data_IF_171383389640
#
_entry.id   IF_171383389640
#
_cell.length_a   1.000
_cell.length_b   1.000
_cell.length_c   1.000
_cell.angle_alpha   90.00
_cell.angle_beta   90.00
_cell.angle_gamma   90.00
#
_symmetry.space_group_name_H-M   'P 1'
#
loop_
_entity.id
_entity.type
_entity.pdbx_description
1 polymer ?
#
# COMPACT_ATOMS: atom_id res chain seq x y z
N UNK A 1 31.15 24.05 4.08
CA UNK A 1 29.47 24.55 4.38
C UNK A 1 29.48 22.77 5.31
N UNK A 2 28.66 23.23 6.55
CA UNK A 2 27.83 21.72 7.70
C UNK A 2 27.47 20.80 6.29
N UNK A 3 27.59 19.81 6.25
CA UNK A 3 26.92 18.67 5.50
C UNK A 3 25.30 18.89 5.51
N UNK A 4 24.96 18.71 4.49
CA UNK A 4 23.16 19.17 4.44
C UNK A 4 22.47 18.09 5.41
N UNK A 5 21.64 18.49 6.19
CA UNK A 5 21.05 17.22 7.36
C UNK A 5 19.70 17.07 6.29
N UNK A 6 20.06 15.58 6.44
CA UNK A 6 18.48 14.69 5.59
C UNK A 6 17.63 14.71 6.38
N UNK A 7 16.32 15.09 6.45
CA UNK A 7 14.92 15.25 7.55
C UNK A 7 14.43 14.09 6.85
N UNK A 8 13.75 12.90 7.36
CA UNK A 8 12.66 12.15 7.37
C UNK A 8 11.67 12.10 7.90
N UNK A 9 10.61 12.02 7.51
CA UNK A 9 9.39 11.54 8.60
C UNK A 9 8.93 10.37 8.17
N UNK A 10 8.39 10.01 9.61
CA UNK A 10 8.07 8.17 9.60
C UNK A 10 6.13 8.38 9.90
N UNK A 11 5.38 7.40 9.52
CA UNK A 11 4.07 7.26 9.36
C UNK A 11 3.65 5.78 9.81
N UNK A 12 3.09 5.09 11.07
CA UNK A 12 2.89 4.10 11.21
C UNK A 12 2.10 3.97 12.48
N UNK A 13 1.21 3.38 12.93
CA UNK A 13 0.08 2.98 13.74
C UNK A 13 0.68 2.68 15.00
N UNK A 14 1.79 1.91 14.87
CA UNK A 14 2.52 0.87 15.74
C UNK A 14 3.71 1.39 16.62
N UNK A 15 3.63 2.09 17.63
CA UNK A 15 4.83 2.97 18.44
C UNK A 15 6.68 1.87 18.29
N UNK A 16 6.13 0.45 18.31
CA UNK A 16 7.22 0.10 18.38
C UNK A 16 8.20 0.00 16.52
N UNK A 17 7.23 0.10 15.83
CA UNK A 17 7.65 0.14 14.82
C UNK A 17 8.22 1.58 14.35
N UNK A 18 8.12 2.36 14.70
CA UNK A 18 8.30 4.04 14.75
C UNK A 18 9.36 3.92 15.31
N UNK A 19 9.99 3.69 16.40
CA UNK A 19 11.27 3.58 17.06
C UNK A 19 11.97 2.74 16.52
N UNK A 20 11.75 1.25 15.68
CA UNK A 20 12.57 0.45 15.30
C UNK A 20 13.06 1.04 13.58
N UNK A 21 11.94 1.77 13.01
CA UNK A 21 12.34 3.16 11.69
C UNK A 21 13.06 4.22 12.20
N UNK A 22 13.10 4.60 12.96
CA UNK A 22 13.77 5.95 13.53
C UNK A 22 15.39 4.76 14.54
N UNK A 23 15.80 4.05 14.74
CA UNK A 23 16.76 3.65 14.97
C UNK A 23 17.90 3.06 13.66
N UNK A 24 16.82 1.91 12.99
CA UNK A 24 17.72 2.17 11.88
C UNK A 24 17.62 3.11 10.87
N UNK A 25 16.91 4.58 10.82
CA UNK A 25 17.90 5.91 9.93
C UNK A 25 18.76 6.58 10.60
N UNK A 26 18.30 6.67 11.87
CA UNK A 26 19.50 7.34 12.79
C UNK A 26 21.05 7.02 12.14
N UNK A 27 21.39 5.35 11.82
CA UNK A 27 22.18 5.09 11.42
C UNK A 27 22.68 5.51 10.22
N UNK A 28 22.11 6.15 9.50
CA UNK A 28 22.41 7.20 7.88
C UNK A 28 23.15 8.57 8.31
N UNK A 29 24.69 8.70 7.97
CA UNK A 29 24.65 9.88 8.18
C UNK A 29 24.21 11.23 7.94
N UNK A 30 23.92 11.77 8.80
CA UNK A 30 23.44 13.43 8.46
C UNK A 30 21.85 12.90 8.70
N UNK A 31 21.41 12.05 8.88
CA UNK A 31 19.93 11.77 9.04
C UNK A 31 19.31 12.14 10.40
N UNK A 32 18.20 12.97 10.35
CA UNK A 32 17.36 12.79 11.09
C UNK A 32 15.50 12.72 11.25
N UNK A 33 15.03 12.40 11.54
CA UNK A 33 13.51 12.13 12.17
C UNK A 33 13.05 13.31 12.81
N UNK A 34 12.68 14.19 11.82
CA UNK A 34 12.21 15.38 11.95
C UNK A 34 10.14 15.07 12.92
N UNK A 35 9.54 14.33 12.15
CA UNK A 35 8.12 13.90 12.86
C UNK A 35 7.92 12.31 13.04
N UNK A 36 7.40 11.75 13.79
CA UNK A 36 6.38 10.38 13.61
C UNK A 36 5.33 10.28 13.74
N UNK A 37 4.30 10.05 12.77
CA UNK A 37 2.67 10.00 13.18
C UNK A 37 2.32 8.60 13.09
N UNK A 38 1.48 8.84 13.42
CA UNK A 38 0.39 7.57 14.08
C UNK A 38 -0.56 7.26 13.30
N UNK A 39 -1.01 8.34 12.05
CA UNK A 39 -2.09 8.71 11.08
C UNK A 39 -1.36 9.11 9.63
N UNK A 40 -2.41 9.00 8.95
CA UNK A 40 -2.41 9.67 7.62
C UNK A 40 -2.65 11.20 7.94
N UNK A 41 -3.41 11.65 9.10
CA UNK A 41 -4.12 12.81 9.17
C UNK A 41 -2.55 13.37 9.89
N UNK A 42 -2.60 12.78 10.63
CA UNK A 42 -0.83 13.18 11.86
C UNK A 42 0.34 13.46 10.63
N UNK A 43 0.50 13.20 9.48
CA UNK A 43 1.43 12.74 8.64
C UNK A 43 1.05 14.09 8.07
N UNK A 44 -0.20 13.85 7.43
CA UNK A 44 -0.21 15.60 6.20
C UNK A 44 -0.06 16.46 7.06
N UNK A 45 -0.72 17.23 8.82
CA UNK A 45 -0.12 17.68 9.79
C UNK A 45 1.32 18.38 9.78
N UNK A 46 1.94 16.91 10.17
CA UNK A 46 3.53 17.28 9.39
C UNK A 46 4.04 17.50 8.17
N UNK A 47 3.45 17.15 7.26
CA UNK A 47 4.45 17.75 6.02
C UNK A 47 3.87 19.46 5.59
N UNK A 48 2.71 19.98 6.49
CA UNK A 48 2.73 21.37 6.25
C UNK A 48 4.05 21.69 6.97
N UNK A 49 4.47 21.34 8.34
CA UNK A 49 5.34 21.64 9.75
C UNK A 49 6.69 21.19 8.71
N UNK A 50 7.09 20.40 8.20
CA UNK A 50 8.27 20.10 7.67
C UNK A 50 8.46 19.76 6.06
N UNK A 51 9.32 19.93 5.67
CA UNK A 51 9.46 19.54 3.89
C UNK A 51 10.66 18.66 4.05
N UNK A 52 10.64 17.18 4.40
CA UNK A 52 11.50 16.17 4.47
C UNK A 52 12.11 16.10 2.95
N UNK A 53 13.27 15.47 3.24
CA UNK A 53 13.85 14.48 2.06
C UNK A 53 13.33 13.21 1.90
N UNK A 54 12.70 12.47 2.93
CA UNK A 54 12.42 11.16 2.66
C UNK A 54 10.75 11.09 3.63
N UNK A 55 9.95 10.26 3.13
CA UNK A 55 8.92 9.73 3.86
C UNK A 55 9.09 8.68 4.12
N UNK A 56 8.83 7.35 5.38
CA UNK A 56 8.80 6.31 5.07
C UNK A 56 7.30 6.46 5.92
N UNK A 57 6.56 5.35 5.14
CA UNK A 57 4.83 5.22 5.51
C UNK A 57 4.62 3.74 5.76
N UNK A 58 3.72 3.34 6.44
CA UNK A 58 2.92 2.56 6.54
C UNK A 58 1.42 2.56 5.31
N UNK A 59 1.68 0.94 4.73
CA UNK A 59 0.26 1.46 4.06
C UNK A 59 -0.95 1.54 4.67
N UNK A 60 -1.09 0.92 5.96
CA UNK A 60 -2.11 0.62 6.57
C UNK A 60 -2.34 1.40 7.90
N UNK A 61 -2.97 2.28 8.40
CA UNK A 61 -2.91 2.89 9.56
C UNK A 61 -4.14 2.58 10.57
N UNK A 62 -4.64 2.12 10.95
CA UNK A 62 -5.97 1.22 11.10
C UNK A 62 -6.57 1.61 11.85
N UNK A 63 -6.00 1.78 12.83
CA UNK A 63 -6.54 1.88 14.59
C UNK A 63 -7.30 3.32 14.93
N UNK A 64 -7.59 4.41 13.72
CA UNK A 64 -7.93 6.03 14.06
C UNK A 64 -9.73 6.08 13.29
N UNK A 65 -9.79 4.72 12.70
CA UNK A 65 -10.78 4.77 11.55
C UNK A 65 -10.82 6.26 10.66
N UNK A 66 -10.17 6.72 10.50
CA UNK A 66 -10.23 7.92 9.63
C UNK A 66 -9.64 7.65 8.35
N UNK A 67 -10.11 8.46 7.36
CA UNK A 67 -9.71 7.63 5.80
C UNK A 67 -8.63 7.71 5.27
N UNK A 68 -7.82 7.94 5.79
CA UNK A 68 -6.34 8.59 4.84
C UNK A 68 -5.04 7.56 5.16
N UNK A 69 -5.38 6.39 4.42
CA UNK A 69 -4.21 5.26 3.76
C UNK A 69 -4.29 4.48 3.04
N UNK A 70 -3.88 3.47 2.74
CA UNK A 70 -4.05 2.58 1.40
C UNK A 70 -3.28 3.31 0.55
N UNK A 71 -4.19 2.90 -1.17
CA UNK A 71 -3.74 3.76 -2.18
C UNK A 71 -4.02 4.95 -1.99
N UNK A 72 -5.20 5.62 -1.56
CA UNK A 72 -5.48 7.10 -1.00
C UNK A 72 -4.71 8.06 -0.53
N UNK A 73 -3.65 7.39 0.60
CA UNK A 73 -2.89 7.72 1.17
C UNK A 73 -1.68 8.46 0.37
N UNK A 74 -1.02 7.31 -0.38
CA UNK A 74 0.36 7.59 -1.44
C UNK A 74 -0.45 8.42 -2.14
N UNK A 75 -1.78 8.17 -3.17
CA UNK A 75 -2.30 9.54 -4.72
C UNK A 75 -1.96 11.01 -3.36
N UNK A 76 -2.20 11.11 -2.64
CA UNK A 76 -2.49 12.23 -2.02
C UNK A 76 -1.10 12.93 -1.55
N UNK A 77 -0.11 12.26 -1.01
CA UNK A 77 1.28 12.13 -0.61
C UNK A 77 1.80 12.58 -2.10
N UNK A 78 1.65 11.81 -3.46
CA UNK A 78 2.21 12.19 -4.58
C UNK A 78 1.60 13.62 -4.92
N UNK A 79 0.34 13.72 -4.41
CA UNK A 79 0.03 15.54 -5.28
C UNK A 79 0.84 17.04 -3.71
N UNK A 80 0.55 16.33 -3.08
CA UNK A 80 1.05 16.91 -1.39
C UNK A 80 2.58 17.36 -1.91
N UNK A 81 3.41 16.37 -1.66
CA UNK A 81 4.81 16.56 -1.70
C UNK A 81 5.45 15.62 -3.29
N UNK A 82 5.48 16.05 -4.11
CA UNK A 82 5.87 15.41 -5.34
C UNK A 82 7.06 14.75 -5.74
N UNK A 83 7.52 16.04 -5.16
CA UNK A 83 9.58 15.84 -5.08
C UNK A 83 9.76 14.82 -4.21
N UNK A 84 9.23 14.72 -2.85
CA UNK A 84 9.97 13.79 -1.75
C UNK A 84 9.54 12.49 -2.04
N UNK A 85 10.86 11.67 -2.09
CA UNK A 85 10.95 10.17 -1.87
C UNK A 85 10.31 9.24 -0.91
N UNK A 86 8.87 8.71 -1.70
CA UNK A 86 8.20 7.66 -0.32
C UNK A 86 8.72 6.34 -0.40
N UNK A 87 8.91 5.90 0.25
CA UNK A 87 9.32 4.63 0.98
C UNK A 87 7.91 3.75 1.42
N UNK A 88 7.11 2.36 0.93
CA UNK A 88 6.20 1.82 1.75
C UNK A 88 6.73 1.04 2.77
N UNK A 89 6.56 0.90 4.09
CA UNK A 89 6.75 -0.14 4.92
C UNK A 89 5.41 -0.77 5.38
N UNK A 90 5.76 -1.82 4.85
CA UNK A 90 4.18 -2.86 5.23
C UNK A 90 4.49 -3.79 5.21
N UNK A 91 3.22 -4.75 5.39
CA UNK A 91 3.28 -6.19 5.98
C UNK A 91 2.65 -6.75 4.33
N UNK A 92 1.79 -5.95 3.72
CA UNK A 92 1.70 -6.61 2.50
C UNK A 92 1.79 -7.92 1.59
N UNK A 93 1.85 -8.51 1.66
CA UNK A 93 1.97 -9.73 0.67
C UNK A 93 1.49 -10.21 -0.23
N UNK A 94 0.24 -9.08 -1.04
CA UNK A 94 -0.43 -9.20 -2.39
C UNK A 94 0.29 -8.52 -3.22
N UNK A 95 0.83 -9.10 -3.89
CA UNK A 95 1.56 -8.93 -5.23
C UNK A 95 0.57 -8.11 -6.26
N UNK A 96 -0.53 -7.76 -6.24
CA UNK A 96 -1.24 -7.20 -7.48
C UNK A 96 -1.42 -5.73 -6.70
N UNK A 97 -1.40 -5.54 -5.33
CA UNK A 97 -1.55 -4.37 -4.48
C UNK A 97 -0.27 -4.19 -4.52
N UNK A 98 0.77 -4.73 -4.35
CA UNK A 98 2.22 -4.17 -4.50
C UNK A 98 2.40 -3.90 -5.59
N UNK A 99 2.04 -4.22 -6.85
CA UNK A 99 2.13 -3.98 -8.31
C UNK A 99 1.24 -2.79 -8.35
N UNK A 100 0.44 -2.06 -7.92
CA UNK A 100 -0.04 -0.66 -8.39
C UNK A 100 0.59 0.18 -7.08
N UNK A 101 0.66 0.11 -6.04
CA UNK A 101 1.64 0.79 -5.19
C UNK A 101 2.93 1.31 -5.99
N UNK A 102 3.92 0.21 -6.70
CA UNK A 102 5.10 0.23 -7.44
C UNK A 102 4.75 1.42 -8.53
N UNK A 103 3.63 1.14 -9.34
CA UNK A 103 3.32 1.84 -10.44
C UNK A 103 2.96 3.40 -10.05
N UNK A 104 2.68 3.88 -8.70
CA UNK A 104 2.19 5.08 -8.16
C UNK A 104 3.42 5.73 -8.23
N UNK A 105 4.61 5.74 -8.44
CA UNK A 105 5.78 6.09 -8.84
C UNK A 105 6.60 6.28 -7.56
N UNK A 106 6.30 5.49 -6.42
CA UNK A 106 6.87 5.94 -4.78
C UNK A 106 8.37 5.38 -5.32
N UNK A 107 9.33 5.61 -4.20
CA UNK A 107 10.83 5.48 -4.40
C UNK A 107 11.47 4.08 -3.88
N UNK A 108 10.34 3.12 -3.15
CA UNK A 108 10.49 1.90 -2.52
C UNK A 108 9.08 1.15 -2.05
N UNK A 109 9.13 -0.18 -1.32
CA UNK A 109 8.33 -1.09 -1.21
C UNK A 109 9.19 -2.28 0.01
N UNK A 110 9.47 -1.89 1.14
CA UNK A 110 10.28 -2.72 1.98
C UNK A 110 9.03 -3.65 2.90
N UNK A 111 8.98 -4.50 3.14
CA UNK A 111 8.32 -5.75 3.82
C UNK A 111 8.65 -5.25 5.75
N UNK A 112 7.76 -5.06 6.42
CA UNK A 112 8.27 -5.49 7.88
C UNK A 112 8.73 -6.60 8.51
N UNK A 113 8.62 -7.62 7.57
CA UNK A 113 9.78 -8.78 8.32
C UNK A 113 10.90 -8.50 7.90
N UNK A 114 11.47 -7.73 6.84
CA UNK A 114 12.57 -7.73 6.42
C UNK A 114 13.59 -7.37 7.39
N UNK A 115 14.92 -7.49 7.12
CA UNK A 115 16.13 -7.15 7.64
C UNK A 115 16.51 -5.79 8.29
N UNK A 116 16.41 -5.01 9.26
CA UNK A 116 16.49 -3.49 8.96
C UNK A 116 17.71 -2.66 8.17
N UNK A 117 18.27 -3.58 7.98
CA UNK A 117 19.49 -3.37 6.61
C UNK A 117 19.02 -2.82 5.51
N UNK A 118 17.75 -3.86 4.80
CA UNK A 118 17.27 -3.61 3.87
C UNK A 118 16.27 -2.16 3.65
N UNK A 119 15.57 -1.84 4.43
CA UNK A 119 14.85 -0.96 4.98
C UNK A 119 16.07 -0.12 4.98
N UNK A 120 17.09 0.44 5.57
CA UNK A 120 17.93 1.60 5.48
C UNK A 120 18.67 1.48 4.00
N UNK A 121 19.17 0.90 3.38
CA UNK A 121 19.33 0.54 1.66
C UNK A 121 18.64 1.56 1.37
N UNK A 122 16.93 0.89 0.88
CA UNK A 122 16.21 1.09 0.09
C UNK A 122 15.93 2.57 0.21
N UNK A 123 16.01 3.31 1.68
CA UNK A 123 16.00 4.52 2.30
C UNK A 123 17.15 5.38 1.75
N UNK A 124 18.67 4.97 1.36
CA UNK A 124 19.88 5.64 0.79
C UNK A 124 19.51 5.71 -0.29
N UNK A 125 18.77 4.62 -1.10
CA UNK A 125 18.59 4.67 -2.56
C UNK A 125 17.21 5.27 -2.84
N UNK A 126 16.27 5.69 -2.57
CA UNK A 126 15.58 6.62 -2.74
C UNK A 126 16.15 7.79 -2.37
N UNK A 127 16.92 8.71 -1.66
CA UNK A 127 17.61 10.15 -1.40
C UNK A 127 18.48 10.09 -2.23
N UNK A 128 19.16 9.05 -3.01
CA UNK A 128 20.08 9.50 -3.87
C UNK A 128 19.44 9.19 -5.39
N UNK A 129 18.17 8.87 -5.47
CA UNK A 129 17.60 9.36 -6.72
C UNK A 129 17.70 8.12 -7.34
N UNK A 130 17.90 6.99 -7.15
CA UNK A 130 18.29 5.37 -8.00
C UNK A 130 17.31 4.56 -8.24
N UNK A 131 16.24 5.23 -8.97
CA UNK A 131 15.03 4.80 -8.76
C UNK A 131 14.26 3.75 -8.06
N UNK A 132 13.24 3.55 -8.66
CA UNK A 132 12.31 2.31 -7.37
C UNK A 132 13.31 1.27 -7.12
N UNK A 133 13.01 1.11 -5.41
CA UNK A 133 13.65 -0.78 -5.00
C UNK A 133 12.79 -1.44 -4.63
N UNK A 134 12.87 -2.38 -4.54
CA UNK A 134 11.85 -3.58 -3.46
C UNK A 134 12.83 -4.59 -2.71
N UNK A 135 11.81 -4.72 -1.61
CA UNK A 135 12.20 -5.56 -0.76
C UNK A 135 12.55 -7.03 -1.59
N UNK A 136 13.45 -8.02 -1.15
CA UNK A 136 13.47 -9.41 -1.51
C UNK A 136 11.84 -10.30 -1.17
N UNK A 137 12.10 -10.54 -0.54
CA UNK A 137 10.12 -10.32 0.32
C UNK A 137 9.32 -9.63 -0.78
N UNK A 138 9.15 -8.21 -0.77
CA UNK A 138 8.35 -8.26 -1.74
C UNK A 138 8.07 -8.46 -3.04
N UNK A 139 9.66 -8.64 -3.69
CA UNK A 139 10.15 -8.67 -5.05
C UNK A 139 9.68 -10.12 -5.23
N UNK A 140 9.63 -11.33 -4.21
CA UNK A 140 9.62 -12.66 -4.51
C UNK A 140 7.45 -12.71 -4.44
N UNK A 141 7.01 -12.03 -3.27
CA UNK A 141 5.74 -11.63 -3.56
C UNK A 141 5.07 -11.50 -4.58
N UNK A 142 5.51 -10.37 -5.61
CA UNK A 142 5.28 -9.92 -6.76
C UNK A 142 5.43 -10.90 -8.14
N UNK A 143 6.46 -11.93 -8.02
CA UNK A 143 6.67 -12.52 -8.57
C UNK A 143 6.24 -14.33 -8.53
N UNK A 144 5.71 -14.28 -7.54
CA UNK A 144 4.41 -15.37 -7.67
C UNK A 144 3.63 -15.36 -7.91
N UNK A 145 3.20 -14.13 -8.42
CA UNK A 145 2.05 -13.74 -9.59
C UNK A 145 2.73 -14.11 -10.96
N UNK A 146 3.91 -13.75 -11.26
CA UNK A 146 4.45 -14.29 -12.44
C UNK A 146 4.90 -16.09 -12.50
N UNK A 147 5.16 -16.88 -11.23
CA UNK A 147 5.04 -18.02 -11.76
C UNK A 147 3.61 -18.55 -11.60
N UNK A 148 2.91 -17.88 -11.45
CA UNK A 148 1.22 -17.61 -11.54
C UNK A 148 0.49 -17.48 -12.90
N UNK A 149 1.52 -16.80 -13.65
CA UNK A 149 1.30 -15.83 -14.87
C UNK A 149 1.57 -16.70 -16.09
N UNK A 150 2.49 -18.14 -15.88
CA UNK A 150 1.97 -18.89 -16.39
C UNK A 150 0.39 -19.80 -16.18
N UNK A 151 -0.46 -19.63 -15.46
CA UNK A 151 -1.68 -20.05 -14.78
C UNK A 151 -2.30 -18.92 -14.72
N UNK A 152 -2.22 -17.56 -14.99
CA UNK A 152 -3.47 -16.21 -15.13
C UNK A 152 -3.71 -15.96 -14.06
N UNK A 153 -2.62 -15.07 -13.49
CA UNK A 153 -2.94 -13.50 -12.89
C UNK A 153 -4.09 -12.76 -14.28
N UNK A 154 -5.42 -13.68 -14.25
CA UNK A 154 -6.14 -12.51 -15.07
C UNK A 154 -6.97 -11.38 -14.69
N UNK A 155 -7.27 -10.53 -14.57
CA UNK A 155 -8.10 -9.53 -14.83
C UNK A 155 -9.66 -10.11 -14.12
N UNK A 156 -9.92 -9.05 -13.84
CA UNK A 156 -11.43 -9.72 -13.39
C UNK A 156 -11.93 -9.97 -14.49
N UNK A 157 -12.62 -10.60 -15.13
CA UNK A 157 -13.91 -10.79 -16.03
C UNK A 157 -14.44 -9.99 -15.73
N UNK A 158 -15.44 -9.05 -16.95
CA UNK A 158 -16.45 -8.40 -17.24
C UNK A 158 -17.54 -8.79 -15.77
N UNK A 159 -18.09 -10.10 -15.46
CA UNK A 159 -18.91 -10.97 -15.05
C UNK A 159 -18.80 -10.52 -13.72
N UNK A 160 -17.82 -10.66 -13.60
CA UNK A 160 -17.11 -10.44 -12.00
C UNK A 160 -16.87 -9.24 -11.39
N UNK A 161 -16.11 -8.25 -12.54
CA UNK A 161 -16.47 -7.21 -12.19
C UNK A 161 -17.87 -6.94 -11.56
N UNK A 162 -18.44 -6.96 -12.60
CA UNK A 162 -20.21 -6.97 -12.07
C UNK A 162 -20.73 -7.01 -10.90
N UNK A 163 -20.38 -8.73 -10.63
CA UNK A 163 -20.99 -8.98 -9.06
C UNK A 163 -20.06 -8.49 -8.01
N UNK A 164 -19.00 -7.61 -7.98
CA UNK A 164 -17.94 -6.84 -6.86
C UNK A 164 -18.17 -5.62 -6.74
N UNK A 165 -18.98 -4.78 -7.86
CA UNK A 165 -19.94 -3.34 -8.05
C UNK A 165 -20.97 -3.63 -7.20
N UNK A 166 -21.42 -4.15 -7.90
CA UNK A 166 -23.05 -4.57 -6.63
C UNK A 166 -22.96 -5.24 -5.29
N UNK A 167 -21.90 -5.53 -5.14
CA UNK A 167 -21.48 -6.21 -3.86
C UNK A 167 -20.60 -5.35 -3.17
N UNK A 168 -20.22 -4.35 -3.37
CA UNK A 168 -19.70 -3.01 -2.50
C UNK A 168 -20.78 -1.70 -2.63
N UNK A 169 -21.54 -2.00 -3.48
CA UNK A 169 -22.69 -1.05 -3.30
C UNK A 169 -23.91 -1.42 -2.42
N UNK A 170 -23.44 -2.78 -1.69
CA UNK A 170 -24.39 -2.82 -0.54
C UNK A 170 -25.36 -4.17 -1.17
N UNK A 171 -25.36 -4.61 -2.35
CA UNK A 171 -25.88 -5.53 -2.59
C UNK A 171 -25.44 -7.19 -1.90
N UNK A 172 -26.98 -7.73 -1.69
CA UNK A 172 -26.21 -9.19 -1.43
C UNK A 172 -26.37 -10.04 -2.55
N UNK A 173 -25.60 -11.17 -2.30
CA UNK A 173 -25.62 -12.09 -3.44
C UNK A 173 -27.44 -12.79 -3.72
N UNK A 174 -28.09 -12.81 -3.13
CA UNK A 174 -29.20 -13.07 -3.55
C UNK A 174 -30.11 -12.01 -4.33
N UNK A 175 -29.70 -10.68 -4.07
CA UNK A 175 -29.82 -9.49 -4.91
C UNK A 175 -29.05 -9.61 -6.09
N UNK A 176 -27.95 -9.77 -6.24
CA UNK A 176 -27.64 -9.49 -7.32
C UNK A 176 -27.69 -10.99 -8.41
N UNK A 177 -28.03 -11.79 -7.75
CA UNK A 177 -28.76 -13.16 -8.69
C UNK A 177 -30.04 -12.50 -9.25
N UNK A 178 -30.65 -12.22 -8.71
CA UNK A 178 -32.43 -11.76 -9.27
C UNK A 178 -31.66 -10.14 -10.10
N UNK A 179 -31.08 -9.49 -10.06
CA UNK A 179 -30.51 -8.33 -10.72
C UNK A 179 -29.92 -9.17 -12.17
N UNK A 180 -28.92 -9.87 -12.11
CA UNK A 180 -28.01 -10.49 -13.27
C UNK A 180 -28.82 -11.13 -13.61
N UNK A 181 -30.11 -11.92 -13.25
CA UNK A 181 -30.94 -13.14 -13.82
C UNK A 181 -30.13 -14.29 -14.29
N UNK A 182 -28.87 -14.80 -12.88
CA UNK A 182 -28.42 -15.53 -12.53
C UNK A 182 -28.44 -16.46 -11.14
N UNK A 183 -27.95 -17.57 -11.18
CA UNK A 183 -28.60 -18.17 -9.96
C UNK A 183 -27.35 -17.53 -8.95
N UNK A 184 -27.93 -17.75 -7.83
CA UNK A 184 -27.13 -17.82 -6.19
C UNK A 184 -25.81 -18.37 -6.55
N UNK A 185 -25.57 -19.78 -6.91
CA UNK A 185 -24.48 -20.09 -6.81
C UNK A 185 -23.51 -19.92 -8.42
N UNK A 186 -23.99 -19.38 -9.43
CA UNK A 186 -23.07 -18.53 -10.54
C UNK A 186 -22.32 -17.52 -9.59
N UNK A 187 -23.11 -16.48 -9.01
CA UNK A 187 -23.13 -15.16 -8.42
C UNK A 187 -21.60 -15.73 -6.81
N UNK A 188 -22.01 -16.48 -6.41
CA UNK A 188 -21.29 -16.84 -5.10
C UNK A 188 -19.89 -17.12 -5.45
N UNK A 189 -20.04 -18.33 -6.68
CA UNK A 189 -18.68 -18.28 -7.64
C UNK A 189 -18.00 -17.38 -8.15
N UNK A 190 -18.68 -16.61 -8.56
CA UNK A 190 -17.91 -15.55 -9.19
C UNK A 190 -17.40 -14.49 -8.51
N UNK A 191 -18.22 -14.12 -7.18
CA UNK A 191 -17.26 -13.72 -6.41
C UNK A 191 -16.23 -14.51 -5.44
N UNK A 192 -16.41 -15.80 -5.41
CA UNK A 192 -15.24 -16.21 -4.79
C UNK A 192 -14.20 -15.74 -5.34
N UNK A 193 -14.12 -16.33 -6.90
CA UNK A 193 -13.30 -16.61 -8.49
C UNK A 193 -12.71 -15.03 -7.89
N UNK A 194 -13.49 -13.90 -7.85
CA UNK A 194 -12.83 -12.33 -7.56
C UNK A 194 -11.91 -12.55 -6.63
N UNK A 195 -12.55 -12.75 -5.69
CA UNK A 195 -11.71 -12.70 -4.11
C UNK A 195 -10.21 -13.53 -4.47
N UNK A 196 -10.42 -14.95 -4.73
CA UNK A 196 -9.34 -15.41 -5.20
C UNK A 196 -8.36 -15.01 -6.20
N UNK A 197 -8.99 -14.24 -7.42
CA UNK A 197 -7.83 -13.56 -8.64
C UNK A 197 -6.94 -11.92 -7.76
N UNK A 198 -7.94 -11.53 -6.80
CA UNK A 198 -7.56 -10.64 -6.31
C UNK A 198 -7.06 -10.71 -4.69
N UNK A 199 -6.38 -11.94 -4.79
CA UNK A 199 -6.00 -12.65 -3.62
C UNK A 199 -6.50 -11.43 -1.98
N UNK A 200 -7.98 -11.51 -2.23
CA UNK A 200 -8.54 -11.10 -0.98
C UNK A 200 -9.19 -12.28 0.15
N UNK A 201 -9.37 -12.41 1.26
CA UNK A 201 -10.02 -12.91 1.75
C UNK A 201 -11.45 -12.75 2.81
N UNK A 202 -11.41 -11.41 2.87
CA UNK A 202 -12.83 -11.35 3.55
C UNK A 202 -13.35 -10.37 2.73
N UNK A 203 -15.04 -10.28 3.10
CA UNK A 203 -15.89 -9.21 2.26
C UNK A 203 -15.48 -7.96 2.43
N UNK A 204 -14.88 -7.61 3.45
CA UNK A 204 -14.53 -6.33 4.20
C UNK A 204 -13.46 -5.63 2.94
N UNK A 205 -12.60 -6.95 2.90
CA UNK A 205 -10.94 -6.41 1.96
C UNK A 205 -12.01 -5.86 0.42
N UNK A 206 -12.72 -7.21 0.21
CA UNK A 206 -13.48 -6.61 -1.12
C UNK A 206 -13.99 -5.52 -1.49
N UNK A 207 -15.18 -4.81 -0.64
CA UNK A 207 -15.48 -3.84 -0.63
C UNK A 207 -14.56 -2.18 -0.38
N UNK A 208 -13.64 -2.61 0.46
CA UNK A 208 -12.30 -1.84 -0.05
C UNK A 208 -11.52 -1.51 -0.99
N UNK A 209 -11.23 -2.87 -1.90
CA UNK A 209 -10.70 -2.42 -3.48
C UNK A 209 -11.56 -1.92 -4.09
N UNK A 210 -13.14 -2.70 -4.39
CA UNK A 210 -13.88 -1.99 -5.08
C UNK A 210 -14.10 -0.38 -4.62
N UNK A 211 -14.14 0.17 -4.16
CA UNK A 211 -14.71 2.07 -3.52
C UNK A 211 -12.77 2.47 -3.85
N UNK A 212 -11.64 1.47 -3.64
CA UNK A 212 -9.92 2.09 -4.22
C UNK A 212 -10.11 2.14 -5.40
N UNK A 213 -11.09 1.65 -6.60
CA UNK A 213 -10.81 0.98 -7.95
C UNK A 213 -11.95 1.90 -8.69
N UNK A 214 -12.82 2.45 -8.01
CA UNK A 214 -13.91 2.99 -8.77
C UNK A 214 -14.94 2.24 -9.47
N UNK A 215 -15.36 1.08 -8.64
CA UNK A 215 -16.03 -0.28 -8.57
C UNK A 215 -17.14 0.18 -8.19
N UNK A 216 -17.96 1.28 -7.26
CA UNK A 216 -18.94 1.64 -6.87
C UNK A 216 -19.11 2.88 -7.28
#
# INVERSE_FOLDING_TARGET
MPPHTVSAVIADDHPVIQLAVKATLSEIPNMKVSATCASGAELFAALEEHTPDLIVTDFTMGRSGESDDGLRLIQRLKQSSPNTPIVVFTMLTNGGLLTRIREMGIAGIVGKNEAPGILRQICMDAIAGRGPRLSPGVSASMSSIGALAGAGASALSPKEIEVVRMFAAGSTVTEIAGYLRRTLATVATQKRSAMRKLNIASNADLITYARENGLT
#
